data_IF_644238357744
#
_entry.id   IF_644238357744
#
_cell.length_a   1.000
_cell.length_b   1.000
_cell.length_c   1.000
_cell.angle_alpha   90.00
_cell.angle_beta   90.00
_cell.angle_gamma   90.00
#
_symmetry.space_group_name_H-M   'P 1'
#
loop_
_entity.id
_entity.type
_entity.pdbx_description
1 polymer ?
#
# COMPACT_ATOMS: atom_id res chain seq x y z
N UNK A 1 7.26 -13.57 -4.47
CA UNK A 1 7.45 -12.05 -5.37
C UNK A 1 6.07 -11.57 -6.92
N UNK A 2 6.34 -12.57 -7.41
CA UNK A 2 5.70 -13.12 -8.40
C UNK A 2 3.74 -12.34 -8.64
N UNK A 3 3.15 -13.53 -7.18
CA UNK A 3 1.86 -13.13 -6.71
C UNK A 3 1.61 -11.70 -6.65
N UNK A 4 2.26 -11.01 -5.69
CA UNK A 4 2.32 -9.92 -4.94
C UNK A 4 2.29 -9.06 -6.07
N UNK A 5 3.22 -8.63 -7.37
CA UNK A 5 3.13 -7.93 -7.92
C UNK A 5 1.87 -8.15 -8.99
N UNK A 6 1.94 -8.90 -9.10
CA UNK A 6 -0.03 -9.38 -9.70
C UNK A 6 -0.88 -8.95 -9.06
N UNK A 7 -0.91 -8.94 -7.75
CA UNK A 7 -2.01 -8.50 -6.69
C UNK A 7 -2.03 -6.68 -7.23
N UNK A 8 -0.96 -6.14 -7.37
CA UNK A 8 -0.65 -4.90 -7.55
C UNK A 8 -0.87 -4.54 -8.91
N UNK A 9 -0.35 -5.05 -10.20
CA UNK A 9 -0.59 -5.68 -11.33
C UNK A 9 -2.43 -5.54 -12.07
N UNK A 10 -3.19 -6.55 -10.74
CA UNK A 10 -4.63 -6.45 -10.82
C UNK A 10 -5.30 -5.06 -10.35
N UNK A 11 -4.87 -4.84 -9.02
CA UNK A 11 -5.56 -3.96 -8.58
C UNK A 11 -5.33 -2.56 -9.16
N UNK A 12 -4.93 -2.44 -9.67
CA UNK A 12 -5.12 -0.55 -10.88
C UNK A 12 -5.02 -1.40 -12.24
N UNK A 13 -5.85 -0.45 -13.13
CA UNK A 13 -5.27 -0.41 -14.61
C UNK A 13 -3.97 0.30 -14.72
N UNK A 14 -3.19 0.65 -15.64
CA UNK A 14 -1.88 1.03 -16.03
C UNK A 14 -2.13 2.59 -16.10
N UNK A 15 -2.97 2.99 -16.08
CA UNK A 15 -3.50 4.28 -16.45
C UNK A 15 -3.71 5.29 -15.12
N UNK A 16 -4.80 4.09 -14.07
CA UNK A 16 -5.02 5.37 -12.77
C UNK A 16 -4.05 4.15 -11.87
N UNK A 17 -2.90 3.75 -12.28
CA UNK A 17 -2.03 3.08 -10.96
C UNK A 17 -1.13 4.05 -10.23
N UNK A 18 -1.21 4.84 -8.88
CA UNK A 18 -0.48 5.92 -8.39
C UNK A 18 0.97 4.87 -8.70
N UNK A 19 1.96 6.09 -8.47
CA UNK A 19 3.26 5.56 -8.41
C UNK A 19 3.72 4.97 -7.57
N UNK A 20 4.13 3.61 -7.55
CA UNK A 20 4.24 2.96 -6.18
C UNK A 20 5.63 1.89 -6.46
N UNK A 21 6.24 2.17 -5.55
CA UNK A 21 8.04 1.89 -5.90
C UNK A 21 8.00 0.50 -5.05
N UNK A 22 8.11 -0.89 -5.53
CA UNK A 22 8.07 -1.56 -5.02
C UNK A 22 9.61 -2.44 -4.20
N UNK A 23 9.58 -2.88 -3.33
CA UNK A 23 10.97 -3.32 -2.83
C UNK A 23 10.67 -4.43 -1.85
N UNK A 24 10.90 -6.04 -2.51
CA UNK A 24 10.17 -7.18 -1.83
C UNK A 24 9.17 -7.08 -1.63
N UNK A 25 8.68 -7.00 -0.31
CA UNK A 25 7.43 -7.04 0.50
C UNK A 25 7.17 -5.87 0.94
N UNK A 26 7.67 -4.63 0.62
CA UNK A 26 7.00 -3.30 0.84
C UNK A 26 7.38 -2.53 -0.34
N UNK A 27 6.18 -2.12 -0.69
CA UNK A 27 5.42 -1.02 -1.33
C UNK A 27 5.45 0.47 -0.99
N UNK A 28 6.13 1.61 -1.33
CA UNK A 28 5.91 2.72 -0.76
C UNK A 28 5.44 3.60 -2.05
N UNK A 29 4.52 4.64 -2.13
CA UNK A 29 3.82 5.34 -3.04
C UNK A 29 4.75 6.61 -3.44
N UNK A 30 5.20 6.80 -4.52
CA UNK A 30 6.05 8.27 -4.86
C UNK A 30 5.79 9.25 -4.36
N UNK A 31 4.61 9.16 -4.81
CA UNK A 31 3.55 11.18 -4.73
C UNK A 31 3.13 11.03 -3.24
N UNK A 32 3.53 10.08 -2.05
CA UNK A 32 2.69 10.59 -0.91
C UNK A 32 3.47 9.44 0.03
N UNK A 33 3.21 10.42 1.62
CA UNK A 33 4.14 9.21 2.67
C UNK A 33 2.94 8.22 2.94
N UNK A 34 2.74 7.53 2.25
CA UNK A 34 2.14 5.57 1.96
C UNK A 34 3.00 5.02 1.47
N UNK A 35 2.86 3.88 2.80
CA UNK A 35 3.19 2.54 2.27
C UNK A 35 2.66 1.69 2.94
N UNK A 36 2.47 0.28 1.55
CA UNK A 36 2.14 -0.60 1.64
C UNK A 36 2.91 -2.28 1.84
N UNK A 37 2.84 -2.93 2.81
CA UNK A 37 3.24 -4.37 3.33
C UNK A 37 2.82 -5.01 3.03
N UNK A 38 3.59 -6.14 2.40
CA UNK A 38 2.73 -7.67 2.46
C UNK A 38 3.24 -8.69 3.44
N UNK A 39 2.26 -8.95 4.70
CA UNK A 39 2.26 -9.58 5.60
C UNK A 39 2.46 -11.32 5.00
N UNK A 40 3.03 -12.42 5.57
CA UNK A 40 3.28 -13.68 5.16
C UNK A 40 1.76 -13.83 5.25
N UNK A 41 0.77 -13.73 5.60
CA UNK A 41 -0.68 -14.24 5.65
C UNK A 41 -1.06 -13.83 4.04
N UNK A 42 -0.55 -13.38 3.30
CA UNK A 42 -1.09 -12.60 1.70
C UNK A 42 -2.12 -11.63 2.01
N UNK A 43 -2.07 -10.84 3.29
CA UNK A 43 -2.47 -9.44 3.56
C UNK A 43 -1.63 -8.16 3.42
N UNK A 44 -2.10 -7.03 2.69
CA UNK A 44 -1.78 -5.83 2.83
C UNK A 44 -1.80 -5.37 3.51
N UNK A 45 -0.77 -4.46 4.74
CA UNK A 45 -0.86 -3.81 5.42
C UNK A 45 -0.60 -2.10 5.45
N UNK A 46 -1.35 -1.48 5.30
CA UNK A 46 -1.31 0.37 5.50
C UNK A 46 -0.80 1.10 6.09
N UNK A 47 0.40 1.71 5.79
CA UNK A 47 1.40 2.35 6.71
C UNK A 47 1.22 3.85 6.48
N UNK A 48 0.87 4.33 6.77
CA UNK A 48 1.37 6.10 6.66
C UNK A 48 2.50 7.10 7.50
N UNK A 49 3.11 7.45 6.70
CA UNK A 49 4.28 8.52 7.49
C UNK A 49 3.76 9.70 8.16
N UNK A 50 3.92 9.59 9.63
CA UNK A 50 3.22 10.61 10.07
C UNK A 50 4.74 11.69 10.96
N UNK A 51 5.05 12.82 10.76
CA UNK A 51 6.17 13.56 11.65
C UNK A 51 7.50 12.56 11.41
N UNK A 52 7.94 11.63 10.05
CA UNK A 52 8.93 10.77 9.92
C UNK A 52 8.61 9.11 10.49
N UNK A 53 7.50 8.88 11.43
CA UNK A 53 7.24 7.84 11.84
C UNK A 53 6.34 7.19 11.06
N UNK A 54 6.64 5.60 11.05
CA UNK A 54 5.22 5.12 9.80
C UNK A 54 4.52 4.31 11.03
N UNK A 55 3.45 4.68 10.65
CA UNK A 55 1.81 3.87 11.64
C UNK A 55 1.15 3.24 10.75
N UNK A 56 0.85 2.11 11.29
CA UNK A 56 -0.34 1.74 10.77
C UNK A 56 -1.74 2.62 10.55
N UNK A 57 -1.88 2.95 8.81
CA UNK A 57 -3.24 3.42 9.15
C UNK A 57 -4.54 2.75 9.08
N UNK A 58 -4.43 1.46 9.02
CA UNK A 58 -5.71 0.45 9.24
C UNK A 58 -5.41 -0.84 9.32
N UNK A 59 -6.28 -1.73 8.95
CA UNK A 59 -6.01 -3.09 9.28
C UNK A 59 -5.55 -3.86 8.17
N UNK A 60 -5.10 -4.79 7.87
CA UNK A 60 -4.57 -5.35 7.24
C UNK A 60 -5.86 -6.37 6.08
N UNK A 61 -5.89 -5.55 4.60
CA UNK A 61 -6.78 -5.72 3.57
C UNK A 61 -5.93 -6.75 2.77
N UNK A 62 -6.72 -7.62 1.94
CA UNK A 62 -6.78 -8.51 0.85
C UNK A 62 -6.18 -7.61 -0.61
N UNK A 63 -6.62 -6.77 -0.64
CA UNK A 63 -6.25 -6.12 -1.97
C UNK A 63 -5.37 -4.65 -1.66
N UNK A 64 -4.61 -4.30 -2.46
CA UNK A 64 -3.55 -3.53 -2.33
C UNK A 64 -4.31 -2.32 -2.63
N UNK A 65 -5.41 -1.91 -3.03
CA UNK A 65 -5.76 -0.53 -3.52
C UNK A 65 -6.87 -0.16 -2.24
N UNK A 66 -7.49 -1.17 -1.94
CA UNK A 66 -8.17 -0.92 -0.20
C UNK A 66 -7.15 -0.38 0.82
N UNK A 67 -5.78 -1.36 0.82
CA UNK A 67 -5.30 -0.66 2.12
C UNK A 67 -5.06 0.70 1.48
N UNK A 68 -4.16 0.78 0.22
CA UNK A 68 -3.98 2.08 0.31
C UNK A 68 -4.93 3.25 0.58
N UNK A 69 -5.80 2.73 0.19
CA UNK A 69 -7.14 3.93 0.36
C UNK A 69 -7.68 4.30 1.86
N UNK A 70 -7.10 3.24 2.70
CA UNK A 70 -7.28 3.02 4.15
C UNK A 70 -6.30 3.84 4.73
N UNK A 71 -5.13 4.20 4.01
CA UNK A 71 -4.19 4.83 4.45
C UNK A 71 -4.25 6.28 3.76
N UNK A 72 -4.62 6.49 2.84
CA UNK A 72 -5.18 8.07 2.61
C UNK A 72 -6.20 8.54 3.42
N UNK A 73 -7.44 8.10 3.61
CA UNK A 73 -8.51 8.25 4.40
C UNK A 73 -8.14 8.18 5.64
N UNK A 74 -6.96 7.75 6.68
CA UNK A 74 -6.46 8.06 7.70
C UNK A 74 -5.90 9.18 7.80
N UNK A 75 -5.25 10.03 6.86
CA UNK A 75 -4.61 11.19 6.96
C UNK A 75 -5.28 12.63 6.57
N UNK A 76 -6.89 12.30 6.26
CA UNK A 76 -7.38 13.27 5.83
C UNK A 76 -8.91 13.35 6.93
N UNK A 77 -8.37 13.58 8.38
CA UNK A 77 -9.30 14.45 9.51
C UNK A 77 -8.04 15.16 10.08
#
# INVERSE_FOLDING_TARGET
>A
LARARAALESAWAEDERPALRARANRWTVVDAPFQLRLGRDGRWWPYREERGRWLPAGGPAQDPATALATAERACGE
#
